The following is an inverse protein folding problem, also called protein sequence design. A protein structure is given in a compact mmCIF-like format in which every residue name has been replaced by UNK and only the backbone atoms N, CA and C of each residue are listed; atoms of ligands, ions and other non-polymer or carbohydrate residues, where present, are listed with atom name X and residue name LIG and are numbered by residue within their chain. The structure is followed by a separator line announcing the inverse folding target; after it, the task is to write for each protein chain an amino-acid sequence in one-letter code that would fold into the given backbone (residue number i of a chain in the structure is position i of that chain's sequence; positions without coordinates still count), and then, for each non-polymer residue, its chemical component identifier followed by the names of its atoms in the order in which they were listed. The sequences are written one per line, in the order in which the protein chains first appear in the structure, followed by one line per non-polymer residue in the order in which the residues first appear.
data_IF_703646720848
#
_entry.id   IF_703646720848
#
_cell.length_a   1.000
_cell.length_b   1.000
_cell.length_c   1.000
_cell.angle_alpha   90.00
_cell.angle_beta   90.00
_cell.angle_gamma   90.00
#
_symmetry.space_group_name_H-M   'P 1'
#
loop_
_entity.id
_entity.type
_entity.pdbx_description
1 polymer ?
#
# COMPACT_ATOMS: atom_id res chain seq x y z
N UNK A 1 0.50 -16.30 -17.30
CA UNK A 1 0.04 -14.78 -15.58
C UNK A 1 0.50 -14.67 -15.02
N UNK A 2 1.30 -15.50 -14.35
CA UNK A 2 2.54 -15.55 -12.93
C UNK A 2 3.38 -14.38 -13.41
N UNK A 3 3.65 -13.95 -14.33
CA UNK A 3 4.62 -12.79 -14.69
C UNK A 3 4.15 -11.48 -14.50
N UNK A 4 3.28 -10.95 -14.04
CA UNK A 4 2.87 -9.79 -13.87
C UNK A 4 2.67 -9.73 -12.02
N UNK A 5 3.15 -10.69 -11.09
CA UNK A 5 3.03 -10.41 -9.71
C UNK A 5 1.81 -10.73 -9.22
N UNK A 6 0.91 -10.98 -10.02
CA UNK A 6 -0.76 -10.79 -9.33
C UNK A 6 -0.90 -12.78 -8.99
N UNK A 7 -0.99 -12.53 -7.55
CA UNK A 7 -1.80 -14.11 -7.33
C UNK A 7 -2.90 -14.32 -7.25
N UNK A 8 -3.33 -15.79 -7.62
CA UNK A 8 -4.50 -16.08 -8.30
C UNK A 8 -5.82 -15.54 -7.65
N UNK A 9 -5.90 -14.95 -5.88
CA UNK A 9 -6.90 -14.99 -5.80
C UNK A 9 -7.39 -12.73 -5.69
N UNK A 10 -6.04 -12.30 -5.62
CA UNK A 10 -6.18 -11.24 -6.22
C UNK A 10 -6.70 -10.85 -8.22
N UNK A 11 -6.46 -11.86 -8.89
CA UNK A 11 -7.26 -11.85 -10.29
C UNK A 11 -8.28 -12.16 -10.02
N UNK A 12 -8.56 -12.84 -9.62
CA UNK A 12 -10.41 -12.90 -9.28
C UNK A 12 -11.19 -11.86 -8.73
N UNK A 13 -10.80 -11.19 -7.77
CA UNK A 13 -10.83 -10.12 -7.02
C UNK A 13 -11.28 -9.15 -8.53
N UNK A 14 -10.05 -8.82 -9.45
CA UNK A 14 -9.68 -7.55 -10.19
C UNK A 14 -10.77 -7.93 -11.85
N UNK A 15 -10.72 -9.44 -12.02
CA UNK A 15 -11.71 -9.60 -12.85
C UNK A 15 -13.10 -9.45 -12.88
N UNK A 16 -13.33 -9.70 -11.31
CA UNK A 16 -14.75 -9.71 -11.33
C UNK A 16 -15.40 -8.01 -10.86
N UNK A 17 -14.36 -7.32 -10.39
CA UNK A 17 -14.22 -5.92 -10.56
C UNK A 17 -14.10 -5.07 -11.93
N UNK A 18 -14.09 -5.91 -13.14
CA UNK A 18 -13.83 -5.39 -14.63
C UNK A 18 -15.08 -6.36 -15.25
N UNK A 19 -15.90 -7.12 -14.53
CA UNK A 19 -16.58 -7.93 -15.40
C UNK A 19 -16.69 -9.03 -16.16
N UNK A 20 -15.15 -9.51 -15.74
CA UNK A 20 -14.59 -10.76 -16.02
C UNK A 20 -13.24 -10.93 -16.90
N UNK A 21 -13.09 -9.43 -17.27
CA UNK A 21 -11.59 -9.01 -18.12
C UNK A 21 -10.61 -8.67 -17.51
N UNK A 22 -9.38 -8.99 -17.38
CA UNK A 22 -8.46 -8.37 -16.59
C UNK A 22 -7.53 -7.69 -17.97
N UNK A 23 -8.26 -8.04 -19.09
CA UNK A 23 -7.07 -7.07 -20.49
C UNK A 23 -8.28 -5.57 -20.00
N UNK A 24 -9.26 -5.07 -19.46
CA UNK A 24 -9.88 -3.98 -19.35
C UNK A 24 -8.95 -3.49 -17.89
N UNK A 25 -8.73 -4.33 -16.83
CA UNK A 25 -7.95 -3.66 -15.51
C UNK A 25 -6.93 -3.44 -16.26
N UNK A 26 -6.18 -4.16 -17.36
CA UNK A 26 -4.35 -3.86 -17.38
C UNK A 26 -4.73 -2.76 -18.24
N UNK A 27 -5.42 -2.61 -18.82
CA UNK A 27 -5.82 -1.60 -20.01
C UNK A 27 -6.03 0.22 -19.37
N UNK A 28 -6.76 0.29 -18.25
CA UNK A 28 -6.97 1.54 -17.89
C UNK A 28 -5.66 1.61 -16.82
N UNK A 29 -4.86 0.67 -16.05
CA UNK A 29 -3.82 0.30 -15.07
C UNK A 29 -2.74 1.03 -16.23
N UNK A 30 -2.71 0.43 -17.41
CA UNK A 30 -1.88 0.88 -18.00
C UNK A 30 -1.92 2.53 -18.82
N UNK A 31 -2.85 3.08 -19.15
CA UNK A 31 -3.78 4.37 -19.65
C UNK A 31 -3.03 5.30 -18.73
N UNK A 32 -3.75 4.95 -17.40
CA UNK A 32 -3.37 5.87 -15.96
C UNK A 32 -1.58 6.08 -16.22
N UNK A 33 -0.80 5.00 -16.15
CA UNK A 33 0.34 5.20 -15.81
C UNK A 33 0.85 5.96 -16.82
N UNK A 34 0.59 6.30 -18.23
CA UNK A 34 1.20 6.68 -19.61
C UNK A 34 0.22 7.87 -19.56
N UNK A 35 -1.01 8.23 -19.15
CA UNK A 35 -1.57 9.67 -20.08
C UNK A 35 -2.23 10.55 -18.34
N UNK A 36 -2.11 9.62 -17.31
CA UNK A 36 -2.79 10.80 -16.35
C UNK A 36 -2.01 11.26 -15.23
N UNK A 37 -0.33 11.46 -15.50
CA UNK A 37 0.50 12.42 -14.94
C UNK A 37 1.39 12.62 -16.03
N UNK A 38 2.26 13.99 -16.07
CA UNK A 38 3.48 14.40 -16.86
C UNK A 38 4.95 13.51 -16.57
N UNK A 39 4.89 12.49 -17.54
CA UNK A 39 6.40 11.90 -17.97
C UNK A 39 7.44 12.41 -16.98
N UNK A 40 7.51 13.67 -16.91
CA UNK A 40 8.81 14.80 -16.03
C UNK A 40 8.02 14.62 -14.86
N UNK A 41 6.92 14.27 -14.22
CA UNK A 41 7.13 13.85 -12.68
C UNK A 41 6.69 12.34 -12.22
N UNK A 42 6.45 11.41 -13.47
CA UNK A 42 6.38 9.74 -13.03
C UNK A 42 7.46 9.46 -13.32
N UNK A 43 8.31 9.74 -11.72
CA UNK A 43 9.17 7.93 -11.87
C UNK A 43 8.97 6.22 -12.35
N UNK A 44 7.61 6.13 -11.77
CA UNK A 44 7.45 4.86 -12.10
C UNK A 44 7.61 4.47 -13.24
N UNK A 45 6.47 5.53 -14.23
CA UNK A 45 6.23 5.28 -16.10
C UNK A 45 7.66 5.09 -16.44
N UNK A 46 9.11 5.79 -16.08
CA UNK A 46 10.15 5.82 -16.40
C UNK A 46 10.75 4.68 -15.89
N UNK A 47 10.58 3.77 -14.86
CA UNK A 47 10.70 2.19 -14.88
C UNK A 47 10.29 1.36 -15.48
N UNK A 48 9.16 1.69 -15.97
CA UNK A 48 8.27 0.83 -16.30
C UNK A 48 8.18 0.46 -17.93
N UNK A 49 8.42 1.47 -18.35
CA UNK A 49 8.44 2.13 -19.87
C UNK A 49 10.08 1.99 -20.47
N UNK A 50 11.30 2.65 -19.83
CA UNK A 50 12.23 3.09 -19.50
C UNK A 50 13.61 2.02 -19.21
N UNK A 51 13.07 1.52 -18.15
CA UNK A 51 14.03 0.44 -16.74
C UNK A 51 15.26 1.49 -16.67
N UNK A 52 14.93 2.55 -16.57
CA UNK A 52 15.98 3.55 -16.01
C UNK A 52 15.24 4.40 -15.48
N UNK A 53 15.83 5.78 -14.67
CA UNK A 53 14.92 6.92 -14.13
C UNK A 53 16.18 7.95 -15.46
N UNK A 54 15.49 8.89 -15.25
CA UNK A 54 16.49 10.46 -15.97
C UNK A 54 17.81 10.39 -15.74
N UNK A 55 18.42 10.87 -16.33
CA UNK A 55 19.97 11.16 -16.55
C UNK A 55 20.15 12.66 -16.15
N UNK A 56 19.25 13.46 -16.27
CA UNK A 56 18.58 14.88 -16.32
C UNK A 56 18.69 15.24 -14.76
N UNK A 57 19.33 15.85 -14.09
CA UNK A 57 19.23 16.71 -12.77
C UNK A 57 17.76 16.87 -12.49
N UNK A 58 16.99 17.34 -13.43
CA UNK A 58 15.40 17.43 -12.76
C UNK A 58 14.56 16.69 -13.45
N UNK A 59 15.13 15.27 -13.54
CA UNK A 59 14.23 14.51 -14.12
C UNK A 59 13.39 13.93 -12.75
N UNK A 60 13.23 12.91 -12.97
CA UNK A 60 11.76 12.32 -11.97
C UNK A 60 12.18 11.41 -11.45
N UNK A 61 12.87 11.59 -10.11
CA UNK A 61 13.43 10.18 -8.94
C UNK A 61 12.14 10.57 -8.23
N UNK A 62 12.43 8.75 -7.42
CA UNK A 62 12.01 8.46 -6.42
C UNK A 62 12.82 9.49 -5.23
N UNK A 63 11.81 9.53 -4.38
CA UNK A 63 12.32 10.80 -3.42
C UNK A 63 13.12 10.23 -2.52
N UNK A 64 13.80 9.12 -2.24
CA UNK A 64 15.01 8.40 -1.70
C UNK A 64 16.08 8.23 -2.78
N UNK A 65 15.82 8.69 -3.90
CA UNK A 65 17.39 8.63 -4.72
C UNK A 65 17.42 10.16 -5.23
N UNK A 66 16.71 11.28 -4.95
CA UNK A 66 16.91 12.73 -4.96
C UNK A 66 18.31 13.09 -3.91
N UNK A 67 19.36 13.72 -4.60
CA UNK A 67 20.52 14.20 -4.01
C UNK A 67 20.08 15.12 -2.61
N UNK A 68 19.40 16.13 -2.84
CA UNK A 68 18.90 16.63 -1.64
C UNK A 68 18.12 16.23 -0.62
N UNK A 69 17.83 14.70 -0.50
CA UNK A 69 17.64 13.73 0.44
C UNK A 69 18.15 12.94 1.00
N UNK A 70 20.12 12.74 0.45
CA UNK A 70 20.39 11.71 0.14
C UNK A 70 21.22 11.45 1.92
N UNK A 71 21.93 13.33 2.75
CA UNK A 71 22.06 13.23 3.36
C UNK A 71 21.80 13.06 4.76
N UNK A 72 20.41 13.38 4.54
CA UNK A 72 18.82 12.89 6.21
C UNK A 72 18.82 11.55 5.62
N UNK A 73 18.83 10.99 4.73
CA UNK A 73 18.78 9.16 4.70
C UNK A 73 20.01 8.77 5.42
N UNK A 74 21.26 8.97 4.92
CA UNK A 74 22.45 8.31 5.42
C UNK A 74 22.71 8.49 6.65
N UNK A 75 22.23 9.82 7.74
CA UNK A 75 22.08 10.07 8.87
C UNK A 75 21.12 9.28 9.31
N UNK A 76 20.52 8.64 9.13
CA UNK A 76 19.28 8.18 9.92
C UNK A 76 19.05 6.47 9.65
N UNK A 77 19.76 6.05 8.90
CA UNK A 77 19.91 4.68 8.10
C UNK A 77 20.21 3.55 9.39
N UNK A 78 21.03 3.62 10.71
CA UNK A 78 21.47 3.39 11.81
C UNK A 78 19.76 2.96 12.56
N UNK A 79 18.80 4.11 12.02
CA UNK A 79 17.38 3.79 12.87
C UNK A 79 16.40 2.40 12.16
N UNK A 80 16.81 1.70 11.39
CA UNK A 80 16.17 0.96 10.56
C UNK A 80 16.53 -0.30 11.08
N UNK A 81 15.28 -1.44 11.72
CA UNK A 81 15.78 -2.58 11.99
C UNK A 81 15.24 -3.25 11.03
N UNK A 82 15.72 -4.11 9.99
CA UNK A 82 15.21 -5.50 9.52
C UNK A 82 14.97 -6.87 10.85
N UNK A 83 13.83 -7.36 10.57
CA UNK A 83 13.20 -8.61 11.09
C UNK A 83 12.75 -9.47 10.24
N UNK A 84 13.42 -10.47 10.06
CA UNK A 84 13.07 -11.69 9.50
C UNK A 84 11.69 -12.87 9.85
N UNK A 85 10.43 -12.56 9.55
CA UNK A 85 9.16 -13.03 10.54
C UNK A 85 8.12 -12.29 9.75
N UNK A 86 7.07 -12.96 10.38
CA UNK A 86 5.97 -12.59 10.28
C UNK A 86 5.50 -11.13 11.04
N UNK A 87 4.89 -10.62 10.44
CA UNK A 87 4.97 -9.14 10.59
C UNK A 87 3.51 -9.36 12.12
N UNK A 88 2.66 -10.39 12.05
CA UNK A 88 1.92 -10.47 13.37
C UNK A 88 2.50 -11.36 13.96
N UNK A 89 3.65 -12.26 14.08
CA UNK A 89 4.49 -12.50 15.40
C UNK A 89 5.39 -11.31 16.15
N UNK A 90 5.85 -10.71 15.10
CA UNK A 90 6.79 -9.31 15.11
C UNK A 90 5.65 -8.52 16.63
N UNK A 91 4.30 -8.00 15.80
CA UNK A 91 3.45 -7.00 16.33
C UNK A 91 3.12 -7.92 18.07
N UNK A 92 3.17 -9.25 17.94
CA UNK A 92 2.58 -10.31 19.16
C UNK A 92 3.69 -10.02 19.93
N UNK A 93 4.80 -10.39 19.85
CA UNK A 93 6.25 -10.16 20.78
C UNK A 93 5.95 -8.30 21.41
N UNK A 94 5.31 -7.49 20.68
CA UNK A 94 5.61 -5.90 21.05
C UNK A 94 5.20 -5.29 21.96
N UNK A 95 4.80 -4.98 23.15
CA UNK A 95 4.45 -4.12 23.82
C UNK A 95 3.15 -3.26 23.41
N UNK A 96 1.95 -3.42 23.75
CA UNK A 96 1.03 -2.46 23.55
C UNK A 96 1.65 -1.38 23.89
N UNK A 97 0.80 -0.60 22.32
CA UNK A 97 0.68 0.61 22.38
C UNK A 97 1.90 1.70 21.95
N UNK A 98 3.20 0.66 20.89
CA UNK A 98 4.53 0.90 20.96
C UNK A 98 4.47 1.52 19.56
N UNK A 99 3.93 1.41 18.64
CA UNK A 99 3.65 2.04 16.88
C UNK A 99 3.04 2.97 16.66
N UNK A 100 3.43 4.07 15.99
CA UNK A 100 2.55 4.82 16.02
C UNK A 100 2.21 4.91 13.97
N UNK A 101 2.28 4.27 13.40
CA UNK A 101 2.29 3.68 12.18
C UNK A 101 2.14 2.51 11.79
N UNK A 102 1.75 1.84 10.87
CA UNK A 102 1.73 1.03 10.06
C UNK A 102 1.60 1.13 8.29
N UNK A 103 2.45 0.32 7.64
CA UNK A 103 2.42 0.53 6.81
C UNK A 103 2.65 -0.70 6.02
N UNK A 104 1.19 -0.96 5.10
CA UNK A 104 1.04 -2.24 4.90
C UNK A 104 0.95 -2.54 3.05
N UNK A 105 1.26 -2.94 2.12
CA UNK A 105 0.93 -3.58 0.85
C UNK A 105 -0.35 -4.17 0.80
N UNK A 106 -0.84 -4.97 -0.48
CA UNK A 106 -1.62 -5.46 -0.76
C UNK A 106 -1.43 -6.83 -0.34
N UNK A 107 -0.67 -7.75 0.62
CA UNK A 107 -0.63 -8.72 1.11
C UNK A 107 -1.96 -9.17 2.31
N UNK A 108 -2.51 -7.94 2.29
CA UNK A 108 -4.53 -8.73 2.81
C UNK A 108 -4.87 -9.21 2.05
N UNK A 109 -4.87 -8.64 0.42
CA UNK A 109 -5.85 -9.27 -0.35
C UNK A 109 -6.37 -10.54 -0.40
N UNK A 110 -5.22 -11.32 -0.02
CA UNK A 110 -5.11 -13.50 -0.07
C UNK A 110 -5.09 -13.93 0.96
N UNK A 111 -5.12 -13.03 2.28
CA UNK A 111 -5.00 -13.12 3.78
C UNK A 111 -6.75 -13.98 4.02
N UNK A 112 -7.14 -15.27 4.86
CA UNK A 112 -8.35 -15.89 5.09
C UNK A 112 -8.85 -14.80 5.91
N UNK A 113 -9.72 -14.58 6.46
CA UNK A 113 -10.19 -13.78 7.66
C UNK A 113 -10.20 -14.19 9.23
N UNK A 114 -9.49 -15.75 9.42
CA UNK A 114 -8.06 -15.84 10.50
C UNK A 114 -7.12 -14.92 10.63
N UNK A 115 -6.34 -14.83 9.26
CA UNK A 115 -5.55 -14.11 9.24
C UNK A 115 -5.34 -12.66 9.45
N UNK A 116 -6.39 -12.00 8.95
CA UNK A 116 -6.78 -10.50 8.86
C UNK A 116 -7.26 -10.05 10.40
N UNK A 117 -7.89 -11.10 10.98
CA UNK A 117 -8.34 -11.13 12.79
C UNK A 117 -7.12 -10.84 13.12
N UNK A 118 -6.41 -11.94 13.04
CA UNK A 118 -5.16 -11.89 13.85
C UNK A 118 -3.76 -11.07 13.66
N UNK A 119 -4.11 -10.26 12.48
CA UNK A 119 -3.12 -9.23 12.13
C UNK A 119 -4.11 -7.67 12.84
N UNK A 120 -5.23 -7.54 12.71
CA UNK A 120 -5.63 -6.38 13.17
C UNK A 120 -6.18 -6.32 14.52
N UNK A 121 -5.90 -7.72 15.42
CA UNK A 121 -5.95 -7.31 16.50
C UNK A 121 -4.52 -7.21 17.21
N UNK A 122 -3.57 -7.75 16.59
CA UNK A 122 -2.17 -6.98 17.01
C UNK A 122 -1.54 -5.86 16.49
N UNK A 123 -1.94 -5.21 15.43
CA UNK A 123 -2.08 -3.68 15.13
C UNK A 123 -2.60 -3.04 16.09
N UNK A 124 -3.54 -3.42 16.54
CA UNK A 124 -5.06 -2.80 17.60
C UNK A 124 -4.49 -2.31 18.95
N UNK A 125 -3.69 -3.84 19.38
CA UNK A 125 -3.47 -3.60 20.17
C UNK A 125 -1.84 -2.68 20.28
N UNK A 126 -1.23 -3.00 19.44
CA UNK A 126 0.03 -2.58 19.81
C UNK A 126 -0.22 -0.66 19.35
N UNK A 127 -1.06 -0.10 18.47
CA UNK A 127 -1.13 0.99 18.10
C UNK A 127 -1.39 2.03 19.16
N UNK A 128 -0.70 3.60 19.16
CA UNK A 128 -1.09 4.40 20.26
C UNK A 128 -2.30 5.10 19.94
N UNK A 129 -2.69 5.96 20.51
CA UNK A 129 -3.49 6.60 20.39
C UNK A 129 -3.08 7.94 19.40
N UNK A 130 -4.50 7.57 18.49
CA UNK A 130 -3.74 8.49 16.84
C UNK A 130 -3.05 8.14 16.18
N UNK A 131 -2.90 6.40 16.13
CA UNK A 131 -1.72 5.79 15.19
C UNK A 131 -2.46 5.69 13.64
N UNK A 132 -1.28 5.29 12.67
CA UNK A 132 -2.13 5.51 11.22
C UNK A 132 -1.75 3.87 10.96
N UNK A 133 -2.90 3.81 10.00
CA UNK A 133 -2.76 2.08 9.20
C UNK A 133 -2.95 2.79 7.67
N UNK A 134 -1.95 2.30 7.16
CA UNK A 134 -1.70 2.61 5.47
C UNK A 134 -2.11 1.63 4.91
N UNK A 135 -2.56 0.61 4.02
CA UNK A 135 -2.59 -0.29 2.86
C UNK A 135 -3.54 0.16 1.75
N UNK A 136 -3.13 -0.86 0.69
CA UNK A 136 -3.22 -0.51 -0.41
C UNK A 136 -3.96 -2.06 -1.17
N UNK A 137 -4.68 -1.71 -2.01
CA UNK A 137 -6.04 -3.13 -2.38
C UNK A 137 -6.14 -3.31 -4.03
N UNK A 138 -5.67 -4.57 -3.99
CA UNK A 138 -6.15 -4.46 -5.96
C UNK A 138 -7.43 -4.29 -6.39
N UNK A 139 -8.62 -4.38 -5.72
CA UNK A 139 -9.89 -3.70 -5.54
C UNK A 139 -9.91 -2.19 -5.21
N UNK A 140 -10.75 -1.29 -5.56
CA UNK A 140 -11.26 0.18 -5.18
C UNK A 140 -11.67 -0.71 -3.54
N UNK A 141 -12.77 -1.32 -3.41
CA UNK A 141 -12.93 -1.21 -1.85
C UNK A 141 -11.73 -1.63 -0.95
N UNK A 142 -12.35 -1.28 0.32
CA UNK A 142 -11.39 -2.00 1.26
C UNK A 142 -11.97 -3.13 2.08
N UNK A 143 -10.95 -3.87 2.06
CA UNK A 143 -11.60 -5.60 2.42
C UNK A 143 -11.90 -5.81 3.52
N UNK A 144 -11.56 -4.79 4.74
CA UNK A 144 -11.94 -4.80 5.99
C UNK A 144 -13.21 -5.08 6.77
N UNK A 145 -14.37 -4.27 6.13
CA UNK A 145 -15.56 -4.21 6.59
C UNK A 145 -16.25 -5.95 6.68
N UNK A 146 -16.62 -6.52 7.06
CA UNK A 146 -17.16 -7.60 6.71
C UNK A 146 -16.31 -9.09 7.43
N UNK A 147 -15.16 -8.84 7.37
CA UNK A 147 -13.97 -9.55 6.99
C UNK A 147 -13.37 -9.81 8.94
N UNK A 148 -13.42 -8.52 8.92
CA UNK A 148 -12.39 -8.10 10.35
C UNK A 148 -13.46 -7.98 11.08
N UNK A 149 -13.63 -8.62 12.83
CA UNK A 149 -14.36 -8.28 13.57
C UNK A 149 -14.87 -6.92 13.91
N UNK A 150 -16.16 -6.50 14.70
CA UNK A 150 -16.67 -5.51 14.15
C UNK A 150 -15.85 -4.63 15.86
N UNK A 151 -15.72 -5.35 16.67
CA UNK A 151 -14.74 -4.74 17.95
C UNK A 151 -13.29 -4.43 17.86
N UNK A 152 -12.90 -5.06 16.74
CA UNK A 152 -11.39 -4.33 16.30
C UNK A 152 -11.80 -3.47 15.69
N UNK A 153 -12.09 -3.26 14.12
CA UNK A 153 -12.72 -2.25 13.28
C UNK A 153 -13.41 -0.78 13.95
N UNK A 154 -13.90 -1.16 14.68
CA UNK A 154 -14.89 -0.03 15.32
C UNK A 154 -13.48 0.71 15.89
N UNK A 155 -12.37 0.59 16.77
CA UNK A 155 -11.66 1.15 17.35
C UNK A 155 -10.46 1.68 16.19
N UNK A 156 -11.08 2.21 14.72
CA UNK A 156 -10.37 2.80 13.59
C UNK A 156 -11.45 3.49 12.81
N UNK A 157 -11.26 4.91 12.91
CA UNK A 157 -11.55 6.00 11.48
C UNK A 157 -10.98 5.51 10.38
N UNK A 158 -12.76 5.10 9.42
CA UNK A 158 -12.38 5.36 8.10
C UNK A 158 -11.93 6.15 7.35
N UNK A 159 -10.61 7.10 7.02
CA UNK A 159 -10.71 8.40 6.38
C UNK A 159 -10.63 7.92 5.15
N UNK A 160 -12.30 7.82 4.69
CA UNK A 160 -12.61 7.50 3.44
C UNK A 160 -12.00 8.85 1.77
N UNK A 161 -12.70 10.27 2.44
CA UNK A 161 -12.45 10.60 1.26
C UNK A 161 -11.00 11.46 1.18
N UNK A 162 -10.19 11.04 2.23
CA UNK A 162 -8.36 11.47 2.15
C UNK A 162 -7.80 9.92 1.35
N UNK A 163 -8.72 8.85 1.80
CA UNK A 163 -8.05 7.40 1.04
C UNK A 163 -8.70 7.68 -0.47
N UNK A 164 -9.62 8.42 -1.05
CA UNK A 164 -9.83 8.63 -2.65
C UNK A 164 -8.63 9.45 -3.06
N UNK A 165 -8.57 10.90 -2.35
CA UNK A 165 -7.83 11.53 -2.56
C UNK A 165 -5.94 11.27 -2.97
N UNK A 166 -6.12 10.20 -1.97
CA UNK A 166 -4.52 9.41 -2.13
C UNK A 166 -4.36 8.24 -3.23
N UNK A 167 -5.34 7.99 -3.16
CA UNK A 167 -5.41 6.68 -5.03
C UNK A 167 -5.53 7.88 -5.67
N UNK A 168 -6.33 9.03 -6.09
CA UNK A 168 -6.08 9.57 -7.38
C UNK A 168 -4.83 10.43 -7.42
N UNK A 169 -3.62 10.24 -6.45
CA UNK A 169 -2.45 11.26 -6.48
C UNK A 169 -1.65 10.04 -6.40
N UNK A 170 -2.16 8.34 -6.76
CA UNK A 170 -1.41 7.84 -6.55
C UNK A 170 -0.44 7.46 -8.02
N UNK A 171 0.64 7.70 -8.51
CA UNK A 171 1.66 7.29 -9.65
C UNK A 171 1.75 6.23 -10.16
N UNK A 172 2.24 5.56 -9.40
CA UNK A 172 2.20 3.51 -9.73
C UNK A 172 1.52 3.27 -10.90
N UNK A 173 -0.26 3.44 -9.91
CA UNK A 173 -1.11 2.87 -10.83
C UNK A 173 -1.23 1.25 -10.80
N UNK A 174 -0.72 1.15 -9.76
CA UNK A 174 -0.60 -0.53 -9.68
C UNK A 174 -1.97 -1.02 -8.82
N UNK A 175 -2.19 0.08 -8.46
CA UNK A 175 -3.62 -0.34 -7.00
C UNK A 175 -5.09 0.01 -7.05
N UNK A 176 -6.02 -0.63 -7.39
CA UNK A 176 -7.05 0.32 -7.22
C UNK A 176 -7.48 0.62 -5.86
N UNK A 177 -7.22 0.24 -4.69
CA UNK A 177 -7.16 1.04 -3.96
C UNK A 177 -6.40 1.90 -2.52
N UNK A 178 -6.05 2.56 -2.03
CA UNK A 178 -5.63 3.00 -1.37
C UNK A 178 -6.50 3.73 0.16
N UNK A 179 -6.21 2.91 1.59
CA UNK A 179 -6.71 3.01 2.34
C UNK A 179 -5.96 3.66 3.94
N UNK A 180 -6.72 4.72 4.43
CA UNK A 180 -6.23 5.38 5.55
C UNK A 180 -7.25 5.06 7.05
N UNK A 181 -6.97 4.64 7.68
CA UNK A 181 -7.46 3.98 9.46
C UNK A 181 -6.70 4.80 10.46
N UNK A 182 -7.08 5.43 11.00
CA UNK A 182 -6.76 6.39 12.35
C UNK A 182 -7.49 5.90 13.48
N UNK A 183 -6.86 5.10 14.55
CA UNK A 183 -6.91 4.85 15.82
C UNK A 183 -7.61 6.01 16.74
N UNK A 184 -8.70 5.40 16.87
CA UNK A 184 -9.20 6.46 17.77
C UNK A 184 -9.16 6.26 19.97
#
# INVERSE_FOLDING_TARGET
LYGLGIPPAQYDLLAAAAGGDMAVVLRQRLERLACGFPLSENYFAWQAFGRRYSFEPSGPLPPYLQAGHFQAIRERADRVRVVRGSLTEHLAAASAQSFDAYVLLDAQDWMTDGQLNDLWSEVTRTARPGARVIFRTAGEPSILPGRVAPAILGRWTYEEARSRALVAADRSSIYGGFHLYVHC
#
